data_IF_047320017279
#
_entry.id   IF_047320017279
#
_cell.length_a   1.000
_cell.length_b   1.000
_cell.length_c   1.000
_cell.angle_alpha   90.00
_cell.angle_beta   90.00
_cell.angle_gamma   90.00
#
_symmetry.space_group_name_H-M   'P 1'
#
loop_
_entity.id
_entity.type
_entity.pdbx_description
1 polymer ?
#
# COMPACT_ATOMS: atom_id res chain seq x y z
N UNK A 1 0.09 -8.29 10.98
CA UNK A 1 0.61 -8.27 9.63
C UNK A 1 1.43 -9.05 9.28
N UNK A 2 1.07 -9.97 8.37
CA UNK A 2 1.61 -10.97 7.93
C UNK A 2 2.77 -10.54 6.37
N UNK A 3 3.42 -10.16 6.81
CA UNK A 3 4.35 -9.75 5.70
C UNK A 3 5.00 -10.85 4.05
N UNK A 4 4.45 -12.11 4.31
CA UNK A 4 4.93 -13.27 3.68
C UNK A 4 4.05 -13.29 2.41
N UNK A 5 2.64 -12.67 2.06
CA UNK A 5 1.74 -13.11 1.08
C UNK A 5 2.49 -12.30 -0.10
N UNK A 6 3.43 -11.14 0.09
CA UNK A 6 3.91 -10.50 -1.23
C UNK A 6 5.05 -11.46 -1.55
N UNK A 7 5.47 -12.04 -0.94
CA UNK A 7 6.76 -12.60 -2.26
C UNK A 7 6.20 -13.43 -3.05
N UNK A 8 5.35 -14.72 -2.63
CA UNK A 8 4.72 -15.51 -3.24
C UNK A 8 4.10 -14.79 -5.02
N UNK A 9 3.53 -13.80 -4.57
CA UNK A 9 2.56 -12.90 -5.85
C UNK A 9 3.62 -12.80 -6.45
N UNK A 10 4.94 -11.83 -6.04
CA UNK A 10 6.01 -11.45 -6.96
C UNK A 10 6.84 -12.52 -7.93
N UNK A 11 6.81 -13.35 -7.38
CA UNK A 11 7.73 -14.36 -8.10
C UNK A 11 7.62 -14.57 -9.64
N UNK A 12 6.78 -14.23 -10.21
CA UNK A 12 6.82 -14.47 -11.71
C UNK A 12 6.54 -12.94 -12.33
N UNK A 13 7.20 -11.55 -11.78
CA UNK A 13 6.92 -10.41 -12.21
C UNK A 13 7.89 -10.32 -12.80
N UNK A 14 8.03 -9.79 -14.27
CA UNK A 14 9.33 -9.36 -15.06
C UNK A 14 9.59 -8.42 -14.06
N UNK A 15 11.12 -8.38 -14.48
CA UNK A 15 12.63 -7.89 -14.11
C UNK A 15 12.39 -6.49 -13.60
N UNK A 16 12.85 -6.08 -12.56
CA UNK A 16 12.86 -4.36 -12.54
C UNK A 16 10.83 -3.98 -11.83
N UNK A 17 9.78 -5.08 -11.95
CA UNK A 17 8.72 -4.75 -11.88
C UNK A 17 8.52 -5.42 -10.20
N UNK A 18 7.24 -4.36 -9.32
CA UNK A 18 6.81 -5.46 -7.90
C UNK A 18 5.87 -6.38 -8.42
N UNK A 19 5.21 -6.09 -9.61
CA UNK A 19 3.99 -7.70 -10.12
C UNK A 19 2.49 -7.50 -9.32
N UNK A 20 2.17 -8.56 -8.77
CA UNK A 20 1.13 -8.43 -8.32
C UNK A 20 0.74 -7.73 -6.68
N UNK A 21 0.02 -7.27 -6.38
CA UNK A 21 -0.13 -6.78 -5.16
C UNK A 21 -1.71 -6.13 -4.81
N UNK A 22 -2.06 -6.92 -3.31
CA UNK A 22 -2.92 -6.95 -2.53
C UNK A 22 -3.24 -5.98 -1.85
N UNK A 23 -4.45 -5.32 -1.89
CA UNK A 23 -4.73 -4.61 -1.46
C UNK A 23 -5.00 -4.67 0.22
N UNK A 24 -5.01 -4.08 1.27
CA UNK A 24 -4.60 -5.05 2.67
C UNK A 24 -5.38 -3.56 3.55
N UNK A 25 -6.18 -4.12 5.11
CA UNK A 25 -6.73 -3.00 5.58
C UNK A 25 -6.35 -3.31 7.18
N UNK A 26 -6.08 -2.07 7.77
CA UNK A 26 -6.60 -2.07 9.14
C UNK A 26 -7.27 -1.57 9.76
N UNK A 27 -7.72 -2.19 10.87
CA UNK A 27 -8.79 -1.96 12.17
C UNK A 27 -8.22 -1.22 12.97
N UNK A 28 -8.69 0.10 13.24
CA UNK A 28 -9.03 0.66 15.03
C UNK A 28 -9.76 0.87 15.45
N UNK A 29 -10.33 -0.01 16.24
CA UNK A 29 -11.22 -0.03 16.91
C UNK A 29 -11.90 1.20 17.59
N UNK A 30 -10.83 1.30 18.29
CA UNK A 30 -10.76 2.94 19.03
C UNK A 30 -11.05 3.91 18.08
N UNK A 31 -10.31 3.82 16.93
CA UNK A 31 -10.60 5.24 16.41
C UNK A 31 -9.66 6.49 16.68
N UNK A 32 -10.11 7.56 16.30
CA UNK A 32 -9.24 8.71 16.87
C UNK A 32 -10.19 9.99 17.26
N UNK A 33 -9.79 10.71 18.13
CA UNK A 33 -10.35 11.91 18.70
C UNK A 33 -10.05 13.06 18.09
N UNK A 34 -11.01 13.94 17.08
CA UNK A 34 -10.77 14.66 16.60
C UNK A 34 -10.79 16.04 17.18
N UNK A 35 -9.89 17.55 16.83
CA UNK A 35 -9.75 18.49 17.31
C UNK A 35 -10.70 19.17 18.29
N UNK A 36 -11.98 18.83 18.07
CA UNK A 36 -13.35 19.40 18.52
C UNK A 36 -13.38 18.50 19.20
N UNK A 37 -13.07 17.69 20.23
CA UNK A 37 -13.41 16.46 21.17
C UNK A 37 -14.47 15.43 20.68
N UNK A 38 -15.08 15.51 19.35
CA UNK A 38 -15.60 14.34 18.97
C UNK A 38 -14.54 12.85 18.43
N UNK A 39 -15.51 11.75 18.70
CA UNK A 39 -14.08 10.49 18.51
C UNK A 39 -15.11 9.84 17.17
N UNK A 40 -13.91 9.72 16.11
CA UNK A 40 -14.47 8.81 14.86
C UNK A 40 -13.91 7.71 15.14
N UNK A 41 -14.78 6.37 15.66
CA UNK A 41 -14.63 5.04 15.93
C UNK A 41 -15.57 4.09 15.32
N UNK A 42 -15.01 2.83 14.71
CA UNK A 42 -13.98 2.54 13.96
C UNK A 42 -13.39 3.28 13.34
N UNK A 43 -12.05 3.25 12.86
CA UNK A 43 -10.97 3.71 12.09
C UNK A 43 -10.77 2.65 11.35
N UNK A 44 -11.24 2.80 9.46
CA UNK A 44 -10.66 1.44 8.73
C UNK A 44 -9.38 1.96 7.66
N UNK A 45 -8.11 1.69 7.68
CA UNK A 45 -7.40 2.01 6.74
C UNK A 45 -7.18 1.07 5.74
N UNK A 46 -7.34 1.25 4.69
CA UNK A 46 -6.91 0.46 3.20
C UNK A 46 -5.45 1.22 2.85
N UNK A 47 -4.69 0.04 2.72
CA UNK A 47 -3.55 0.42 2.11
C UNK A 47 -2.73 -0.73 1.72
N UNK A 48 -1.32 -0.06 0.95
CA UNK A 48 -0.43 -1.33 -0.20
C UNK A 48 0.70 -1.11 0.79
N UNK A 49 1.25 -2.28 0.67
CA UNK A 49 2.46 -1.78 0.89
C UNK A 49 3.61 -2.66 0.06
N UNK A 50 5.04 -2.09 -0.23
CA UNK A 50 6.05 -2.45 -1.69
C UNK A 50 7.54 -2.62 -0.49
N UNK A 51 8.24 -4.08 -1.26
CA UNK A 51 9.61 -4.16 -0.34
C UNK A 51 9.19 -5.31 1.01
N UNK A 52 9.93 -5.31 1.29
CA UNK A 52 10.36 -5.74 2.75
C UNK A 52 10.35 -5.29 4.29
N UNK A 53 9.57 -5.09 4.98
CA UNK A 53 9.75 -4.32 6.13
C UNK A 53 11.54 -5.50 6.85
N UNK A 54 12.31 -3.99 7.29
CA UNK A 54 13.71 -4.77 7.98
C UNK A 54 12.65 -4.92 9.71
N UNK A 55 13.84 -5.93 10.09
CA UNK A 55 13.40 -6.38 11.36
C UNK A 55 13.45 -5.49 12.92
N UNK A 56 14.56 -4.36 12.71
CA UNK A 56 14.40 -3.45 13.26
C UNK A 56 13.09 -2.16 12.65
N UNK A 57 12.92 -2.37 11.63
CA UNK A 57 11.84 -1.36 11.55
C UNK A 57 12.63 0.09 10.53
N UNK A 58 13.62 -0.06 10.34
CA UNK A 58 14.51 1.40 9.64
C UNK A 58 14.35 1.62 8.26
N UNK A 59 13.50 0.84 7.49
CA UNK A 59 13.83 0.70 6.10
C UNK A 59 12.45 1.57 5.51
N UNK A 60 11.79 2.40 6.68
CA UNK A 60 10.03 2.34 6.17
C UNK A 60 10.05 4.06 5.11
N UNK A 61 9.59 3.96 4.16
CA UNK A 61 9.07 5.34 3.77
C UNK A 61 7.78 5.23 3.76
N UNK A 62 7.08 6.27 4.29
CA UNK A 62 5.66 6.36 4.23
C UNK A 62 5.26 7.62 3.24
N UNK A 63 4.59 6.85 1.80
CA UNK A 63 4.19 7.89 0.84
C UNK A 63 2.62 8.13 1.01
N UNK A 64 2.71 10.04 0.43
CA UNK A 64 1.43 10.28 0.69
C UNK A 64 1.46 10.65 -0.93
N UNK A 65 -0.43 10.32 -1.06
CA UNK A 65 -1.00 10.06 -2.07
C UNK A 65 -1.55 11.65 -2.17
N UNK A 66 -1.92 12.02 -3.71
CA UNK A 66 -2.07 13.29 -4.34
C UNK A 66 -3.66 12.87 -4.00
N UNK A 67 -4.47 14.37 -3.82
CA UNK A 67 -5.76 14.22 -3.44
C UNK A 67 -6.85 13.59 -4.56
N UNK A 68 -6.27 13.29 -5.52
CA UNK A 68 -7.33 12.17 -6.55
C UNK A 68 -6.33 10.96 -6.38
N UNK A 69 -5.97 10.90 -5.62
CA UNK A 69 -4.51 9.32 -5.90
C UNK A 69 -5.34 8.55 -4.83
N UNK A 70 -4.84 7.27 -4.73
CA UNK A 70 -4.99 6.24 -3.78
C UNK A 70 -3.77 5.52 -3.01
N UNK A 71 -4.56 4.30 -2.21
CA UNK A 71 -2.78 3.98 -1.90
C UNK A 71 -2.17 2.88 -2.77
N UNK A 72 -3.16 2.63 -4.20
CA UNK A 72 -2.15 1.67 -5.41
C UNK A 72 -1.03 2.53 -6.13
N UNK A 73 -0.18 2.82 -5.64
CA UNK A 73 1.02 3.86 -6.16
C UNK A 73 1.63 2.25 -7.21
N UNK A 74 2.05 1.30 -6.96
CA UNK A 74 2.87 0.40 -7.08
C UNK A 74 1.78 -0.96 -7.47
N UNK A 75 3.11 -1.46 -8.79
CA UNK A 75 2.14 -3.01 -9.10
C UNK A 75 0.88 -2.54 -9.83
N UNK A 76 0.22 -4.08 -9.76
CA UNK A 76 -0.95 -4.39 -10.12
C UNK A 76 -1.75 -5.04 -9.14
N UNK A 77 -3.21 -5.28 -9.49
CA UNK A 77 -4.02 -5.97 -8.49
C UNK A 77 -4.31 -7.56 -9.37
N UNK A 78 -4.17 -7.22 -10.19
CA UNK A 78 -4.71 -8.44 -11.40
C UNK A 78 -3.45 -8.38 -12.56
N UNK A 79 -3.05 -9.35 -13.16
CA UNK A 79 -2.27 -9.47 -14.62
C UNK A 79 -2.84 -9.26 -15.50
N UNK A 80 -4.59 -8.66 -15.91
CA UNK A 80 -4.85 -8.62 -16.93
C UNK A 80 -4.41 -6.61 -16.81
N UNK A 81 -4.43 -5.75 -15.58
CA UNK A 81 -4.71 -4.22 -15.46
C UNK A 81 -3.77 -3.47 -16.60
N UNK A 82 -4.29 -2.88 -17.19
CA UNK A 82 -3.80 -2.45 -18.52
C UNK A 82 -2.79 -1.24 -17.81
N UNK A 83 -2.78 -0.64 -16.80
CA UNK A 83 -1.84 0.13 -15.82
C UNK A 83 -1.20 -0.15 -14.58
N UNK A 84 -0.64 -0.11 -14.12
CA UNK A 84 -0.07 -0.50 -12.83
C UNK A 84 -0.26 0.94 -11.91
N UNK A 85 0.19 0.93 -10.53
CA UNK A 85 -0.52 1.88 -9.74
C UNK A 85 0.61 3.19 -10.01
N UNK A 86 -0.21 4.37 -9.80
CA UNK A 86 0.24 5.73 -10.52
C UNK A 86 1.97 5.75 -9.89
N UNK A 87 2.49 5.43 -9.13
CA UNK A 87 4.01 5.79 -9.07
C UNK A 87 4.76 4.52 -9.61
N UNK A 88 4.46 3.54 -10.26
CA UNK A 88 5.62 2.18 -10.80
C UNK A 88 6.53 2.76 -10.90
N UNK A 89 6.70 3.60 -11.52
CA UNK A 89 7.59 3.91 -12.65
C UNK A 89 8.87 4.26 -11.18
N UNK A 90 8.28 4.86 -10.56
CA UNK A 90 9.50 4.99 -9.08
C UNK A 90 9.48 4.59 -8.03
N UNK A 91 8.77 2.92 -8.14
CA UNK A 91 8.74 2.62 -7.18
C UNK A 91 9.14 0.50 -7.39
N UNK A 92 10.32 0.59 -6.87
CA UNK A 92 10.45 -1.08 -7.24
C UNK A 92 11.78 -2.10 -7.01
N UNK A 93 12.35 -2.89 -7.41
CA UNK A 93 13.64 -3.20 -7.73
C UNK A 93 14.29 -2.14 -8.55
N UNK A 94 15.25 -1.82 -7.62
CA UNK A 94 16.19 -1.28 -8.71
C UNK A 94 15.81 0.59 -9.06
N UNK A 95 14.94 0.80 -8.91
CA UNK A 95 14.06 2.25 -9.26
C UNK A 95 14.08 3.44 -7.98
N UNK A 96 14.07 4.45 -7.98
CA UNK A 96 14.05 5.19 -7.35
C UNK A 96 13.91 4.91 -5.76
N UNK A 97 12.55 4.71 -5.66
CA UNK A 97 12.26 3.88 -4.52
C UNK A 97 12.30 2.48 -4.43
N UNK A 98 13.41 2.25 -4.11
CA UNK A 98 14.84 0.68 -4.56
C UNK A 98 13.64 0.25 -3.24
N UNK A 99 12.74 -1.21 -3.67
CA UNK A 99 12.10 -1.96 -2.92
C UNK A 99 12.96 -3.15 -2.27
N UNK A 100 14.44 -3.15 -2.92
CA UNK A 100 15.24 -4.14 -2.45
C UNK A 100 15.74 -3.74 -1.21
N UNK A 101 15.71 -2.63 -1.08
CA UNK A 101 16.55 -1.71 0.19
C UNK A 101 15.23 -1.41 0.97
N UNK A 102 14.11 -0.99 0.50
CA UNK A 102 13.24 0.22 1.51
C UNK A 102 11.72 -0.15 1.56
N UNK A 103 10.88 -0.34 2.66
CA UNK A 103 9.92 -0.83 2.67
C UNK A 103 8.94 0.63 2.72
N UNK A 104 7.95 0.08 1.27
CA UNK A 104 7.28 1.27 1.07
C UNK A 104 5.89 1.30 1.29
N UNK A 105 4.75 2.28 2.09
CA UNK A 105 3.61 1.98 3.20
C UNK A 105 3.13 3.37 2.19
N UNK A 106 1.68 3.25 1.12
CA UNK A 106 0.52 3.93 0.66
C UNK A 106 -0.53 3.60 1.01
N UNK A 107 -0.80 4.56 2.06
CA UNK A 107 -2.16 4.65 2.94
C UNK A 107 -3.30 5.43 2.12
N UNK A 108 -4.39 4.94 2.25
CA UNK A 108 -5.89 6.00 1.71
C UNK A 108 -6.02 6.46 2.93
N UNK A 109 -6.02 7.85 2.32
CA UNK A 109 -6.97 9.19 2.82
C UNK A 109 -8.23 8.80 3.54
N UNK A 110 -8.88 8.79 4.63
CA UNK A 110 -9.76 8.45 5.26
C UNK A 110 -11.05 9.11 4.26
N UNK A 111 -11.83 8.44 3.91
CA UNK A 111 -13.39 8.94 3.23
C UNK A 111 -12.70 9.30 1.49
N UNK A 112 -11.22 8.78 1.39
CA UNK A 112 -10.84 8.62 -0.26
C UNK A 112 -12.04 7.42 -0.69
N UNK A 113 -12.07 7.97 -2.26
CA UNK A 113 -13.22 7.33 -3.49
C UNK A 113 -12.77 6.03 -3.71
N UNK A 114 -11.14 5.57 -3.66
CA UNK A 114 -10.65 4.71 -4.41
C UNK A 114 -10.19 3.47 -2.77
N UNK A 115 -11.13 3.63 -2.22
CA UNK A 115 -11.24 2.68 -0.99
C UNK A 115 -11.98 1.12 -1.89
N UNK A 116 -10.91 0.49 -1.59
CA UNK A 116 -11.25 -1.15 -2.65
C UNK A 116 -12.73 -1.69 -2.64
N UNK A 117 -13.17 -2.39 -3.18
CA UNK A 117 -14.85 -2.88 -2.96
C UNK A 117 -14.73 -3.42 -1.73
N UNK A 118 -15.95 -4.08 -1.24
CA UNK A 118 -15.52 -4.90 -0.21
C UNK A 118 -15.60 -6.06 -0.25
N UNK A 119 -15.76 -6.73 -1.99
CA UNK A 119 -15.30 -8.22 -2.28
C UNK A 119 -14.13 -8.30 -2.95
N UNK A 120 -12.95 -7.28 -2.38
CA UNK A 120 -11.79 -7.18 -2.48
C UNK A 120 -11.33 -7.93 -1.11
N UNK A 121 -11.92 -8.04 -0.88
CA UNK A 121 -11.38 -9.02 0.63
C UNK A 121 -10.57 -10.34 0.44
#
# INVERSE_FOLDING_TARGET
MEPMHDAALRADAPEGEIGLVAPQRAVFPDGITLTDGQRLAPVEAAYETYGTLAPDKSNVILLCHALSGGAHAAGRHHPDDRKPGWWDLYIGPNKALDTNRFFVICVNVLASPYEPPPHCQ
#
